data_IF_890108329780
#
_entry.id   IF_890108329780
#
_cell.length_a   1.000
_cell.length_b   1.000
_cell.length_c   1.000
_cell.angle_alpha   90.00
_cell.angle_beta   90.00
_cell.angle_gamma   90.00
#
_symmetry.space_group_name_H-M   'P 1'
#
loop_
_entity.id
_entity.type
_entity.pdbx_description
1 polymer ?
#
# COMPACT_ATOMS: atom_id res chain seq x y z
N UNK A 1 -13.63 -29.62 20.73
CA UNK A 1 -14.13 -29.71 19.64
C UNK A 1 -12.70 -29.20 18.80
N UNK A 2 -12.06 -29.49 17.87
CA UNK A 2 -11.48 -29.14 17.11
C UNK A 2 -12.11 -27.90 16.38
N UNK A 3 -11.79 -26.75 16.05
CA UNK A 3 -12.52 -25.71 15.13
C UNK A 3 -12.58 -25.91 13.85
N UNK A 4 -13.59 -26.00 12.94
CA UNK A 4 -14.15 -26.34 11.77
C UNK A 4 -13.15 -25.10 10.92
N UNK A 5 -12.23 -25.48 10.31
CA UNK A 5 -11.63 -25.05 9.07
C UNK A 5 -12.37 -24.72 7.64
N UNK A 6 -12.31 -23.86 6.69
CA UNK A 6 -11.93 -24.18 5.45
C UNK A 6 -13.49 -23.77 5.08
N UNK A 7 -14.45 -23.08 5.77
CA UNK A 7 -15.71 -23.04 5.78
C UNK A 7 -16.31 -22.44 4.51
N UNK A 8 -15.60 -21.42 4.48
CA UNK A 8 -16.00 -20.60 2.45
C UNK A 8 -15.70 -21.10 1.42
N UNK A 9 -16.46 -21.20 0.41
CA UNK A 9 -16.11 -21.62 -1.26
C UNK A 9 -16.12 -20.30 -1.63
N UNK A 10 -15.43 -20.48 -3.18
CA UNK A 10 -15.20 -19.23 -4.27
C UNK A 10 -16.62 -18.57 -4.03
N UNK A 11 -17.62 -19.71 -4.44
CA UNK A 11 -19.02 -18.87 -4.83
C UNK A 11 -20.00 -18.06 -3.79
N UNK A 12 -19.60 -19.18 -2.14
CA UNK A 12 -19.85 -18.01 -1.47
C UNK A 12 -19.36 -16.62 -1.19
N UNK A 13 -18.17 -16.22 -1.17
CA UNK A 13 -17.40 -15.34 -1.39
C UNK A 13 -17.92 -14.12 -2.42
N UNK A 14 -17.93 -14.97 -3.56
CA UNK A 14 -18.49 -14.07 -4.93
C UNK A 14 -20.02 -13.76 -4.64
N UNK A 15 -21.23 -14.58 -3.78
CA UNK A 15 -22.54 -13.75 -3.44
C UNK A 15 -22.22 -13.12 -2.45
N UNK A 16 -21.10 -13.05 -1.90
CA UNK A 16 -21.83 -12.41 -0.28
C UNK A 16 -21.83 -10.93 -0.81
N UNK A 17 -22.94 -10.63 0.15
CA UNK A 17 -23.30 -9.30 0.41
C UNK A 17 -23.41 -9.08 2.19
N UNK A 18 -23.29 -7.49 2.03
CA UNK A 18 -23.37 -6.85 3.58
C UNK A 18 -24.96 -7.44 4.70
N UNK A 19 -25.43 -7.47 3.14
CA UNK A 19 -27.22 -7.75 4.11
C UNK A 19 -28.05 -6.77 5.19
N UNK A 20 -27.19 -5.46 4.29
CA UNK A 20 -27.71 -4.16 4.97
C UNK A 20 -27.02 -3.67 6.38
N UNK A 21 -26.10 -4.13 6.41
CA UNK A 21 -24.82 -4.11 7.46
C UNK A 21 -23.54 -3.01 7.09
N UNK A 22 -23.78 -2.31 7.64
CA UNK A 22 -22.11 -1.49 7.48
C UNK A 22 -20.76 -2.41 7.39
N UNK A 23 -20.80 -3.48 8.31
CA UNK A 23 -19.79 -4.59 7.95
C UNK A 23 -20.65 -5.84 8.43
N UNK A 24 -20.41 -6.77 7.45
CA UNK A 24 -20.69 -8.73 7.24
C UNK A 24 -19.66 -9.21 7.71
N UNK A 25 -18.96 -9.90 8.28
CA UNK A 25 -17.93 -10.69 8.94
C UNK A 25 -18.31 -12.33 7.91
N UNK A 26 -17.65 -12.76 7.01
CA UNK A 26 -17.92 -14.12 6.74
C UNK A 26 -16.63 -14.87 7.56
N UNK A 27 -17.10 -15.70 7.87
CA UNK A 27 -15.63 -16.75 8.89
C UNK A 27 -15.13 -17.83 7.99
N UNK A 28 -14.00 -18.30 7.56
CA UNK A 28 -13.57 -19.20 6.88
C UNK A 28 -12.71 -20.19 7.65
N UNK A 29 -12.75 -19.69 8.81
CA UNK A 29 -11.80 -20.81 10.12
C UNK A 29 -10.20 -20.35 10.40
N UNK A 30 -9.58 -20.69 11.42
CA UNK A 30 -8.60 -20.93 11.53
C UNK A 30 -8.15 -19.23 11.94
N UNK A 31 -9.05 -18.37 11.66
CA UNK A 31 -8.48 -16.99 11.95
C UNK A 31 -8.61 -15.93 10.86
N UNK A 32 -9.01 -16.33 9.55
CA UNK A 32 -9.82 -16.00 8.67
C UNK A 32 -10.91 -15.73 8.20
N UNK A 33 -11.03 -14.53 7.92
CA UNK A 33 -12.31 -13.83 7.76
C UNK A 33 -12.53 -12.68 6.74
N UNK A 34 -13.65 -13.06 5.81
CA UNK A 34 -13.99 -11.76 4.42
C UNK A 34 -14.81 -10.94 5.23
N UNK A 35 -14.50 -9.62 4.85
CA UNK A 35 -15.09 -8.56 5.28
C UNK A 35 -15.63 -8.20 4.24
N UNK A 36 -16.98 -7.64 4.31
CA UNK A 36 -18.06 -7.57 3.14
C UNK A 36 -18.49 -6.07 3.99
N UNK A 37 -18.40 -5.02 3.19
CA UNK A 37 -18.88 -3.80 3.57
C UNK A 37 -20.07 -3.67 2.79
N UNK A 38 -20.87 -2.73 3.33
CA UNK A 38 -22.37 -2.05 2.79
C UNK A 38 -21.89 -1.97 1.05
N UNK A 39 -20.63 -1.01 0.74
CA UNK A 39 -20.84 -0.90 -0.78
C UNK A 39 -20.27 -1.87 -1.53
N UNK A 40 -20.49 -3.28 -0.92
CA UNK A 40 -19.97 -4.72 -1.95
C UNK A 40 -18.47 -4.95 -1.54
N UNK A 41 -17.35 -3.78 -0.83
CA UNK A 41 -16.27 -3.86 -0.81
C UNK A 41 -15.96 -5.19 -0.08
N UNK A 42 -14.97 -6.05 -0.77
CA UNK A 42 -14.42 -7.35 0.44
C UNK A 42 -13.26 -7.24 0.70
N UNK A 43 -12.86 -7.93 1.87
CA UNK A 43 -11.63 -7.66 2.25
C UNK A 43 -11.12 -9.01 2.67
N UNK A 44 -9.80 -9.50 2.61
CA UNK A 44 -9.53 -10.96 3.55
C UNK A 44 -8.80 -9.83 4.64
N UNK A 45 -9.21 -10.56 5.90
CA UNK A 45 -8.51 -10.40 7.13
C UNK A 45 -8.32 -11.34 8.22
N UNK A 46 -7.20 -11.60 8.69
CA UNK A 46 -6.78 -12.57 9.49
C UNK A 46 -6.24 -12.13 10.73
N UNK A 47 -7.18 -12.97 11.55
CA UNK A 47 -7.12 -12.59 13.18
C UNK A 47 -5.45 -13.80 13.71
N UNK A 48 -5.02 -13.30 14.30
CA UNK A 48 -3.74 -13.64 15.27
C UNK A 48 -3.49 -12.95 16.60
N UNK A 49 -2.53 -14.19 17.41
CA UNK A 49 -2.18 -13.47 19.09
C UNK A 49 -0.90 -14.04 18.74
N UNK A 50 0.20 -13.03 19.34
CA UNK A 50 1.41 -12.47 19.39
C UNK A 50 1.61 -12.00 20.62
N UNK A 51 2.29 -12.45 21.41
CA UNK A 51 2.45 -12.05 22.61
C UNK A 51 1.63 -11.44 23.49
N UNK A 52 1.04 -11.91 23.85
CA UNK A 52 -0.58 -12.42 24.49
C UNK A 52 -1.40 -11.45 24.05
N UNK A 53 -1.57 -10.71 23.24
CA UNK A 53 -2.16 -9.84 22.28
C UNK A 53 -3.20 -10.36 20.80
N UNK A 54 -3.94 -9.80 20.60
CA UNK A 54 -4.93 -10.27 19.81
C UNK A 54 -4.65 -8.95 18.63
N UNK A 55 -4.39 -9.72 17.37
CA UNK A 55 -3.87 -8.61 16.53
C UNK A 55 -4.57 -9.15 15.32
N UNK A 56 -4.45 -8.16 14.17
CA UNK A 56 -5.47 -8.37 12.60
C UNK A 56 -4.80 -7.88 11.97
N UNK A 57 -4.81 -8.54 10.20
CA UNK A 57 -3.93 -8.54 9.58
C UNK A 57 -4.77 -8.25 8.38
N UNK A 58 -4.74 -7.30 7.33
CA UNK A 58 -5.50 -7.10 5.76
C UNK A 58 -4.56 -7.99 5.01
N UNK A 59 -5.09 -9.14 4.35
CA UNK A 59 -4.24 -9.87 3.33
C UNK A 59 -4.19 -9.27 2.13
N UNK A 60 -5.70 -9.20 1.57
CA UNK A 60 -5.89 -7.89 0.45
C UNK A 60 -6.95 -8.24 0.27
N UNK A 61 -7.44 -7.28 -0.92
CA UNK A 61 -9.24 -7.06 -1.30
C UNK A 61 -9.60 -8.62 -2.24
N UNK A 62 -10.62 -8.84 -2.02
CA UNK A 62 -11.30 -9.70 -2.98
C UNK A 62 -12.01 -8.92 -4.02
N UNK A 63 -12.21 -9.12 -5.48
CA UNK A 63 -11.43 -11.12 -5.79
C UNK A 63 -9.60 -10.86 -6.32
N UNK A 64 -8.83 -9.69 -5.96
CA UNK A 64 -7.80 -9.57 -5.96
C UNK A 64 -6.91 -10.67 -5.60
N UNK A 65 -7.28 -10.88 -4.73
CA UNK A 65 -6.64 -12.14 -3.94
C UNK A 65 -8.04 -13.26 -3.69
N UNK A 66 -7.47 -14.08 -4.24
CA UNK A 66 -8.84 -15.74 -3.95
C UNK A 66 -8.32 -16.12 -2.31
N UNK A 67 -9.37 -16.94 -2.35
CA UNK A 67 -9.89 -17.75 -1.30
C UNK A 67 -8.26 -18.84 -0.87
N UNK A 68 -7.73 -19.17 -1.75
CA UNK A 68 -6.31 -20.04 -1.59
C UNK A 68 -5.66 -19.03 -1.31
N UNK A 69 -5.58 -18.01 -2.26
CA UNK A 69 -4.31 -17.28 -1.82
C UNK A 69 -4.27 -16.64 -0.47
N UNK A 70 -5.46 -16.72 -0.22
CA UNK A 70 -5.85 -16.08 1.26
C UNK A 70 -5.41 -17.28 2.55
N UNK A 71 -6.01 -18.06 2.09
CA UNK A 71 -5.47 -19.28 3.24
C UNK A 71 -4.11 -19.55 2.85
N UNK A 72 -3.40 -19.18 2.05
CA UNK A 72 -1.71 -20.01 1.84
C UNK A 72 -1.00 -18.55 2.91
N UNK A 73 -1.64 -17.64 2.73
CA UNK A 73 -0.96 -16.32 3.23
C UNK A 73 -1.26 -16.70 4.34
N UNK A 74 -2.24 -16.98 5.20
CA UNK A 74 -2.14 -17.68 6.45
C UNK A 74 -1.64 -18.22 7.50
N UNK A 75 -1.35 -19.71 6.12
CA UNK A 75 -0.48 -20.18 6.88
C UNK A 75 1.70 -19.90 6.65
N UNK A 76 1.77 -19.26 5.74
CA UNK A 76 2.62 -17.87 5.63
C UNK A 76 2.81 -17.43 6.90
N UNK A 77 1.84 -16.43 7.69
CA UNK A 77 1.64 -15.88 8.75
C UNK A 77 1.94 -16.90 9.94
N UNK A 78 1.46 -17.83 9.60
CA UNK A 78 1.53 -19.13 10.81
C UNK A 78 3.28 -19.40 11.14
N UNK A 79 3.80 -19.67 10.43
CA UNK A 79 4.82 -20.06 10.22
C UNK A 79 5.73 -18.92 10.67
N UNK A 80 5.76 -17.67 9.97
CA UNK A 80 6.37 -16.33 11.10
C UNK A 80 5.97 -16.23 12.54
N UNK A 81 4.80 -16.20 12.30
CA UNK A 81 4.42 -16.38 14.13
C UNK A 81 5.32 -17.57 14.54
N UNK A 82 4.83 -18.79 14.72
CA UNK A 82 5.98 -19.38 15.38
C UNK A 82 7.47 -19.77 15.18
N UNK A 83 8.37 -18.47 14.81
CA UNK A 83 9.86 -18.16 14.49
C UNK A 83 10.01 -17.05 15.28
N UNK A 84 8.76 -16.85 15.65
CA UNK A 84 8.33 -15.01 16.50
C UNK A 84 8.78 -13.92 15.86
N UNK A 85 8.58 -13.96 15.17
CA UNK A 85 8.39 -12.69 13.82
C UNK A 85 6.88 -12.46 13.59
N UNK A 86 6.84 -11.05 14.03
CA UNK A 86 5.76 -10.00 13.25
C UNK A 86 5.59 -10.01 12.47
N UNK A 87 4.70 -10.44 11.34
CA UNK A 87 3.80 -10.39 10.25
C UNK A 87 3.80 -8.67 9.34
N UNK A 88 2.63 -8.33 10.75
CA UNK A 88 2.83 -6.65 10.43
C UNK A 88 3.73 -5.89 10.42
N UNK A 89 4.66 -5.83 11.40
CA UNK A 89 5.94 -4.94 10.90
C UNK A 89 6.87 -5.19 9.36
N UNK A 90 6.63 -6.68 9.11
CA UNK A 90 6.95 -6.65 7.92
C UNK A 90 6.64 -6.38 6.34
N UNK A 91 5.16 -6.34 6.63
CA UNK A 91 4.56 -4.98 6.02
C UNK A 91 4.70 -3.71 5.85
N UNK A 92 5.02 -3.87 6.63
CA UNK A 92 5.36 -1.60 6.67
C UNK A 92 6.58 -1.63 6.54
N UNK A 93 7.81 -2.58 6.14
CA UNK A 93 9.23 -2.18 5.97
C UNK A 93 9.13 -2.30 4.81
N UNK A 94 8.23 -3.59 3.91
CA UNK A 94 7.93 -3.28 2.32
C UNK A 94 7.08 -1.85 1.79
N UNK A 95 6.41 -1.97 2.55
CA UNK A 95 5.56 -0.44 2.08
C UNK A 95 6.25 0.71 2.38
N UNK A 96 6.95 0.79 3.01
CA UNK A 96 8.18 2.15 3.72
C UNK A 96 8.96 1.92 2.74
N UNK A 97 9.46 0.88 1.69
CA UNK A 97 10.69 0.37 0.54
C UNK A 97 9.97 1.35 -0.93
N UNK A 98 8.55 0.48 -0.74
CA UNK A 98 8.11 0.96 -2.14
C UNK A 98 7.21 2.48 -2.10
N UNK A 99 7.39 3.47 -0.88
CA UNK A 99 7.25 4.58 -0.71
C UNK A 99 8.11 5.45 -1.11
N UNK A 100 9.47 4.84 -0.64
CA UNK A 100 10.60 5.49 -0.89
C UNK A 100 11.03 5.38 -2.19
N UNK A 101 10.99 4.41 -2.94
CA UNK A 101 11.37 4.33 -4.41
C UNK A 101 10.29 5.40 -5.24
N UNK A 102 8.98 5.53 -4.56
CA UNK A 102 8.21 6.64 -5.29
C UNK A 102 8.77 7.94 -5.21
N UNK A 103 9.44 8.09 -3.77
CA UNK A 103 9.78 9.45 -3.79
C UNK A 103 10.86 9.98 -4.54
N UNK A 104 11.86 9.11 -4.97
CA UNK A 104 13.21 9.07 -5.64
C UNK A 104 12.80 9.56 -6.44
N UNK A 105 11.59 9.43 -7.48
CA UNK A 105 11.24 9.59 -9.02
C UNK A 105 10.91 10.90 -9.13
N UNK A 106 10.62 11.81 -7.69
CA UNK A 106 10.25 13.09 -8.14
C UNK A 106 10.92 14.26 -7.33
N UNK A 107 12.59 13.91 -7.23
CA UNK A 107 13.37 14.68 -6.92
C UNK A 107 13.95 14.91 -7.95
N UNK A 108 14.05 16.13 -7.98
CA UNK A 108 15.13 17.17 -8.77
C UNK A 108 16.09 17.91 -8.03
N UNK A 109 17.01 18.36 -8.29
CA UNK A 109 17.81 19.69 -7.58
C UNK A 109 18.22 21.15 -8.81
N UNK A 110 17.97 22.00 -7.51
CA UNK A 110 17.91 23.46 -8.58
C UNK A 110 19.41 23.59 -7.62
N UNK A 111 20.45 24.35 -8.33
CA UNK A 111 21.85 24.39 -8.46
C UNK A 111 21.93 25.93 -8.82
N UNK A 112 22.00 27.10 -8.41
CA UNK A 112 22.68 28.58 -9.02
C UNK A 112 24.33 28.69 -9.13
N UNK A 113 25.31 28.75 -10.08
CA UNK A 113 26.57 28.87 -10.05
C UNK A 113 26.65 30.64 -9.57
N UNK A 114 27.81 30.86 -9.34
CA UNK A 114 28.20 31.87 -8.91
C UNK A 114 28.35 32.93 -9.60
N UNK A 115 28.16 32.61 -11.30
CA UNK A 115 28.42 33.48 -12.49
C UNK A 115 26.75 33.37 -13.18
N UNK A 116 25.97 33.02 -12.11
CA UNK A 116 24.15 32.94 -12.74
C UNK A 116 23.59 31.97 -13.39
N UNK A 117 24.57 30.97 -13.48
CA UNK A 117 23.68 29.43 -14.39
C UNK A 117 23.29 28.78 -13.82
N UNK A 118 21.71 28.53 -13.99
CA UNK A 118 20.73 27.67 -13.63
C UNK A 118 20.85 26.31 -13.81
N UNK A 119 21.31 25.01 -13.01
CA UNK A 119 21.08 23.79 -13.32
C UNK A 119 19.92 22.93 -12.96
N UNK A 120 19.47 22.72 -13.04
CA UNK A 120 18.42 21.65 -12.92
C UNK A 120 18.55 20.16 -13.12
N UNK A 121 18.74 19.07 -12.27
CA UNK A 121 19.01 17.78 -12.36
C UNK A 121 17.30 17.13 -12.03
N UNK A 122 17.33 16.38 -13.23
CA UNK A 122 16.31 15.17 -12.91
C UNK A 122 16.88 14.01 -12.99
N UNK A 123 16.09 13.33 -12.44
CA UNK A 123 16.99 11.55 -12.69
C UNK A 123 16.66 11.39 -14.14
N UNK A 124 15.82 11.63 -15.03
CA UNK A 124 15.85 11.28 -16.93
C UNK A 124 17.08 12.16 -17.09
N UNK A 125 17.38 13.50 -16.71
CA UNK A 125 18.36 14.50 -17.55
C UNK A 125 18.88 15.58 -16.40
N UNK A 126 19.57 16.43 -17.01
CA UNK A 126 20.49 17.03 -16.54
C UNK A 126 20.53 18.82 -17.44
N UNK A 127 19.64 19.46 -17.13
CA UNK A 127 19.38 20.57 -17.82
C UNK A 127 20.21 21.89 -17.24
N UNK A 128 21.11 22.55 -18.20
CA UNK A 128 21.78 23.55 -17.85
C UNK A 128 21.76 24.86 -18.63
N UNK A 129 21.08 25.93 -18.29
CA UNK A 129 20.61 27.17 -18.30
C UNK A 129 22.03 28.25 -18.38
N UNK A 130 22.19 28.45 -19.48
CA UNK A 130 23.64 30.01 -19.64
C UNK A 130 22.64 31.07 -18.60
N UNK A 131 23.49 32.12 -18.24
CA UNK A 131 23.46 33.52 -17.54
C UNK A 131 22.12 34.17 -18.60
N UNK A 132 22.36 34.39 -19.37
CA UNK A 132 21.36 34.66 -20.87
C UNK A 132 20.10 34.00 -20.89
N UNK A 133 20.03 32.71 -20.59
CA UNK A 133 18.62 31.97 -20.51
C UNK A 133 18.23 31.90 -19.33
N UNK A 134 18.96 32.07 -18.04
CA UNK A 134 18.38 32.09 -17.01
C UNK A 134 17.87 33.47 -16.35
N UNK A 135 17.68 34.55 -17.33
CA UNK A 135 17.73 36.38 -17.26
C UNK A 135 16.05 35.80 -17.97
N UNK A 136 16.38 35.11 -18.88
CA UNK A 136 15.16 35.13 -19.71
C UNK A 136 13.80 34.27 -19.42
N UNK A 137 14.17 33.37 -18.48
CA UNK A 137 13.41 32.65 -17.63
C UNK A 137 13.05 33.27 -16.48
N UNK A 138 13.88 34.15 -15.92
CA UNK A 138 13.56 34.87 -14.97
C UNK A 138 12.31 35.97 -15.26
N UNK A 139 12.67 36.41 -16.61
CA UNK A 139 11.51 38.19 -17.19
C UNK A 139 10.39 37.32 -17.35
N UNK A 140 10.23 36.37 -17.93
CA UNK A 140 9.33 34.99 -18.55
C UNK A 140 8.23 34.99 -17.34
N UNK A 141 9.00 34.83 -16.42
CA UNK A 141 8.25 33.73 -14.69
C UNK A 141 7.43 35.20 -13.58
N UNK A 142 8.15 36.04 -13.94
CA UNK A 142 7.95 37.35 -13.30
C UNK A 142 6.69 38.06 -14.23
N UNK A 143 6.60 38.29 -15.61
CA UNK A 143 5.47 38.77 -15.81
C UNK A 143 4.35 38.26 -15.69
N UNK A 144 3.90 36.97 -15.19
CA UNK A 144 2.71 36.45 -14.82
C UNK A 144 1.90 37.32 -13.97
N UNK A 145 2.33 38.36 -13.30
CA UNK A 145 1.57 38.79 -12.10
C UNK A 145 0.82 40.06 -12.54
N UNK A 146 0.35 40.01 -13.49
CA UNK A 146 -0.72 41.55 -14.02
C UNK A 146 -1.84 40.80 -14.64
N UNK A 147 -2.90 40.71 -13.56
CA UNK A 147 -3.98 40.98 -14.13
C UNK A 147 -4.49 41.64 -12.60
#
# INVERSE_FOLDING_TARGET
MPKKLNLLSESACDGAESGGRKLRKLHDGGGLYLWVYEDSRKFWRFRYWLSGKEKSLSLGAYPDISIGEARASCDNIREQLKSGLDPSEQRKIVQREANKSAHYHNQFRLALSDAGALTIETPARTVKLTLPQTDALRAFLLAVDQE
#
